data_IF_131498815589
#
_entry.id   IF_131498815589
#
_cell.length_a   1.000
_cell.length_b   1.000
_cell.length_c   1.000
_cell.angle_alpha   90.00
_cell.angle_beta   90.00
_cell.angle_gamma   90.00
#
_symmetry.space_group_name_H-M   'P 1'
#
loop_
_entity.id
_entity.type
_entity.pdbx_description
1 polymer ?
#
# COMPACT_ATOMS: atom_id res chain seq x y z
N UNK A 1 -12.10 24.98 1.59
CA UNK A 1 -11.24 24.16 1.97
C UNK A 1 -11.71 23.16 3.09
N UNK A 2 -11.08 21.98 3.35
CA UNK A 2 -11.72 21.18 4.51
C UNK A 2 -10.65 21.65 5.77
N UNK A 3 -11.26 21.93 6.59
CA UNK A 3 -10.40 22.07 7.58
C UNK A 3 -9.71 21.00 8.31
N UNK A 4 -8.70 20.72 8.12
CA UNK A 4 -7.52 19.08 8.34
C UNK A 4 -7.55 19.27 9.91
N UNK A 5 -7.37 20.17 10.68
CA UNK A 5 -7.15 20.23 11.88
C UNK A 5 -8.48 19.61 12.82
N UNK A 6 -9.53 20.54 12.09
CA UNK A 6 -11.08 20.05 12.78
C UNK A 6 -11.56 19.11 12.70
N UNK A 7 -11.08 18.40 11.52
CA UNK A 7 -11.23 16.71 11.27
C UNK A 7 -10.47 15.89 12.14
N UNK A 8 -9.13 16.45 12.55
CA UNK A 8 -8.52 15.74 13.25
C UNK A 8 -8.90 15.79 14.76
N UNK A 9 -9.23 16.58 15.19
CA UNK A 9 -9.63 16.98 16.70
C UNK A 9 -11.19 16.08 16.90
N UNK A 10 -12.05 16.08 15.84
CA UNK A 10 -13.10 15.19 16.06
C UNK A 10 -12.87 13.83 15.88
N UNK A 11 -11.43 13.11 14.81
CA UNK A 11 -11.49 11.99 14.72
C UNK A 11 -11.07 11.35 16.33
N UNK A 12 -9.78 12.54 16.59
CA UNK A 12 -9.27 12.02 18.11
C UNK A 12 -9.86 11.65 19.36
N UNK A 13 -11.35 12.91 19.61
CA UNK A 13 -11.99 12.41 20.41
C UNK A 13 -12.88 11.26 20.52
N UNK A 14 -13.10 10.91 18.80
CA UNK A 14 -14.29 9.90 18.84
C UNK A 14 -13.54 8.93 18.88
N UNK A 15 -12.03 8.63 18.50
CA UNK A 15 -11.20 7.38 18.94
C UNK A 15 -11.19 7.35 20.49
N UNK A 16 -10.90 8.43 21.00
CA UNK A 16 -11.11 7.73 22.77
C UNK A 16 -12.18 7.33 23.34
N UNK A 17 -12.85 8.11 22.98
CA UNK A 17 -14.40 7.34 23.38
C UNK A 17 -15.29 6.23 22.44
N UNK A 18 -14.20 5.43 21.46
CA UNK A 18 -14.58 4.64 20.21
C UNK A 18 -15.15 3.68 20.43
N UNK A 19 -15.56 3.00 22.44
CA UNK A 19 -16.73 1.89 22.73
C UNK A 19 -17.75 2.52 22.42
N UNK A 20 -18.44 3.55 22.12
CA UNK A 20 -19.92 3.99 21.73
C UNK A 20 -20.00 4.71 20.56
N UNK A 21 -19.18 4.66 19.54
CA UNK A 21 -18.81 4.13 18.13
C UNK A 21 -20.02 3.32 17.50
N UNK A 22 -20.64 3.36 16.82
CA UNK A 22 -21.20 2.29 16.21
C UNK A 22 -22.06 2.93 14.79
N UNK A 23 -22.61 1.81 14.13
CA UNK A 23 -23.49 2.19 12.96
C UNK A 23 -24.84 3.30 13.14
N UNK A 24 -25.43 2.99 14.06
CA UNK A 24 -26.24 4.05 14.33
C UNK A 24 -26.16 5.70 14.30
N UNK A 25 -24.73 5.66 14.91
CA UNK A 25 -23.83 7.09 14.61
C UNK A 25 -24.18 7.63 14.13
N UNK A 26 -24.79 9.26 14.17
CA UNK A 26 -25.02 10.31 13.46
C UNK A 26 -24.18 11.59 13.51
N UNK A 27 -24.01 12.53 12.59
CA UNK A 27 -23.68 13.93 12.65
C UNK A 27 -22.09 13.44 12.42
N UNK A 28 -21.75 14.69 13.32
CA UNK A 28 -19.96 15.26 13.07
C UNK A 28 -18.81 14.28 13.39
N UNK A 29 -19.68 13.19 13.88
CA UNK A 29 -18.35 12.08 14.16
C UNK A 29 -18.43 11.07 12.63
N UNK A 30 -19.62 10.82 11.98
CA UNK A 30 -19.82 10.18 11.09
C UNK A 30 -18.95 10.93 9.47
N UNK A 31 -19.51 12.24 9.84
CA UNK A 31 -19.11 13.53 8.81
C UNK A 31 -17.37 13.47 8.39
N UNK A 32 -17.08 13.68 9.80
CA UNK A 32 -15.67 13.84 9.87
C UNK A 32 -15.08 12.39 9.46
N UNK A 33 -15.20 11.37 9.50
CA UNK A 33 -14.78 10.15 9.72
C UNK A 33 -15.27 9.85 7.38
N UNK A 34 -15.88 10.11 7.23
CA UNK A 34 -16.16 9.84 5.86
C UNK A 34 -15.84 11.14 4.91
N UNK A 35 -15.86 12.36 5.95
CA UNK A 35 -14.28 13.09 5.07
C UNK A 35 -12.68 13.09 5.17
N UNK A 36 -12.72 12.36 5.98
CA UNK A 36 -11.12 11.63 6.04
C UNK A 36 -10.97 10.73 5.14
N UNK A 37 -11.82 9.68 4.89
CA UNK A 37 -12.13 8.70 3.63
C UNK A 37 -11.99 8.92 2.42
N UNK A 38 -12.48 10.14 2.45
CA UNK A 38 -12.65 10.93 0.80
C UNK A 38 -11.69 11.59 0.45
N UNK A 39 -10.89 12.19 1.43
CA UNK A 39 -9.59 12.97 1.44
C UNK A 39 -8.50 12.12 1.15
N UNK A 40 -8.62 10.80 2.02
CA UNK A 40 -7.73 9.54 1.18
C UNK A 40 -8.23 9.24 -0.07
N UNK A 41 -9.52 9.00 -0.24
CA UNK A 41 -9.26 7.90 -1.25
C UNK A 41 -8.85 9.04 -2.61
N UNK A 42 -9.46 10.41 -2.86
CA UNK A 42 -9.09 11.36 -3.75
C UNK A 42 -7.39 11.68 -3.82
N UNK A 43 -6.52 11.12 -2.65
CA UNK A 43 -5.28 11.16 -2.72
C UNK A 43 -5.13 12.88 -2.17
N UNK A 44 -5.88 13.59 -1.51
CA UNK A 44 -5.51 14.83 -1.42
C UNK A 44 -5.12 14.76 0.50
N UNK A 45 -5.04 13.37 1.20
CA UNK A 45 -4.60 13.11 2.50
C UNK A 45 -3.55 12.23 2.43
N UNK A 46 -2.55 11.83 2.92
CA UNK A 46 -2.44 10.29 3.02
C UNK A 46 -1.69 10.08 3.89
N UNK A 47 -1.73 8.36 4.71
CA UNK A 47 -1.15 8.31 5.99
C UNK A 47 -0.21 8.59 6.34
N UNK A 48 1.18 8.27 5.34
CA UNK A 48 2.39 9.16 5.78
C UNK A 48 2.64 10.12 4.31
N UNK A 49 3.21 11.27 5.06
CA UNK A 49 4.02 12.27 4.10
C UNK A 49 5.35 12.17 4.23
N UNK A 50 5.82 12.58 3.05
CA UNK A 50 7.35 12.65 3.51
C UNK A 50 7.62 13.98 3.59
N UNK A 51 8.83 14.99 4.68
CA UNK A 51 9.15 16.25 4.89
C UNK A 51 10.11 16.40 3.93
N UNK A 52 10.18 17.72 3.77
CA UNK A 52 11.25 18.27 2.58
C UNK A 52 12.93 17.76 3.49
N UNK A 53 13.36 17.34 4.74
CA UNK A 53 13.98 17.11 5.39
C UNK A 53 14.22 14.92 4.94
N UNK A 54 13.41 15.13 4.01
CA UNK A 54 13.47 13.48 3.48
C UNK A 54 12.85 12.43 4.43
N UNK A 55 11.94 12.64 5.71
CA UNK A 55 11.62 12.49 7.15
C UNK A 55 10.20 12.05 6.79
N UNK A 56 9.84 10.74 6.99
CA UNK A 56 8.63 10.32 6.85
C UNK A 56 7.81 10.64 8.24
N UNK A 57 6.78 10.91 8.09
CA UNK A 57 5.56 11.49 9.18
C UNK A 57 4.21 10.67 8.93
N UNK A 58 3.69 10.38 9.93
CA UNK A 58 2.77 9.42 9.88
C UNK A 58 1.53 10.03 10.61
N UNK A 59 0.58 10.37 9.61
CA UNK A 59 -0.58 10.63 10.60
C UNK A 59 -1.79 9.76 10.40
N UNK A 60 -1.33 9.92 12.28
CA UNK A 60 -2.01 8.70 12.90
C UNK A 60 -3.34 9.17 13.30
N UNK A 61 -4.02 9.81 13.08
CA UNK A 61 -5.83 10.55 12.85
C UNK A 61 -6.43 9.39 11.46
N UNK A 62 -5.44 9.87 11.01
CA UNK A 62 -5.97 9.31 9.51
C UNK A 62 -6.32 7.43 9.38
N UNK A 63 -5.38 7.27 10.28
CA UNK A 63 -5.29 5.35 10.49
C UNK A 63 -6.61 5.41 11.96
N UNK A 64 -6.70 6.72 12.49
CA UNK A 64 -8.36 6.38 13.67
C UNK A 64 -9.34 6.43 12.69
N UNK A 65 -9.47 7.36 11.43
CA UNK A 65 -10.56 7.40 10.98
C UNK A 65 -11.10 6.28 10.04
N UNK A 66 -9.83 5.67 9.63
CA UNK A 66 -10.29 4.18 9.10
C UNK A 66 -10.73 2.74 9.94
N UNK A 67 -10.10 3.20 11.06
CA UNK A 67 -10.63 1.86 11.93
C UNK A 67 -12.10 2.30 12.65
N UNK A 68 -12.40 4.01 12.81
CA UNK A 68 -13.66 4.02 13.27
C UNK A 68 -14.26 3.91 12.30
N UNK A 69 -14.57 4.47 10.45
CA UNK A 69 -15.52 3.87 9.69
C UNK A 69 -15.84 2.29 9.93
N UNK A 70 -14.77 1.32 10.17
CA UNK A 70 -15.32 -0.05 10.85
C UNK A 70 -16.50 -0.41 11.79
N UNK A 71 -16.23 0.78 12.66
CA UNK A 71 -17.36 1.12 14.04
C UNK A 71 -18.78 1.45 13.16
N UNK A 72 -18.44 2.38 12.30
CA UNK A 72 -19.45 2.84 11.72
C UNK A 72 -20.10 2.29 10.95
N UNK A 73 -19.89 1.20 9.84
CA UNK A 73 -20.26 0.27 9.12
C UNK A 73 -20.42 -0.93 9.60
N UNK A 74 -21.75 -1.54 8.98
CA UNK A 74 -22.09 -2.55 9.08
C UNK A 74 -21.69 -3.61 7.81
N UNK A 75 -21.67 -4.74 8.28
CA UNK A 75 -21.32 -5.91 6.47
C UNK A 75 -22.83 -5.53 5.90
N UNK A 76 -22.31 -5.84 4.44
CA UNK A 76 -23.33 -5.55 3.43
C UNK A 76 -23.35 -6.00 2.35
N UNK A 77 -24.33 -6.25 1.71
CA UNK A 77 -24.13 -7.07 0.37
C UNK A 77 -23.63 -5.95 -0.83
N UNK A 78 -21.85 -6.39 -1.22
CA UNK A 78 -21.84 -5.44 -2.18
C UNK A 78 -21.36 -6.58 -3.56
N UNK A 79 -21.63 -5.44 -4.30
CA UNK A 79 -21.23 -5.69 -6.10
C UNK A 79 -20.13 -5.23 -6.45
N UNK A 80 -19.58 -6.32 -6.99
CA UNK A 80 -18.36 -5.85 -7.55
C UNK A 80 -18.71 -5.76 -9.16
N UNK A 81 -18.49 -3.87 -9.78
CA UNK A 81 -18.75 -3.47 -11.23
C UNK A 81 -20.62 -2.77 -11.62
N UNK A 82 -20.33 -2.02 -12.22
CA UNK A 82 -21.78 -1.24 -12.74
C UNK A 82 -23.07 -1.81 -12.55
N UNK A 83 -24.09 -2.12 -11.46
CA UNK A 83 -24.85 -2.83 -10.81
C UNK A 83 -25.84 -2.07 -11.94
N UNK A 84 -25.78 -1.38 -12.93
CA UNK A 84 -27.02 -0.38 -13.80
C UNK A 84 -27.12 -0.39 -15.41
N UNK A 85 -25.90 -1.39 -15.64
CA UNK A 85 -25.90 -1.34 -17.05
C UNK A 85 -25.91 -2.28 -18.00
N UNK A 86 -25.85 -3.68 -17.50
CA UNK A 86 -25.81 -4.97 -18.51
C UNK A 86 -26.88 -5.79 -17.41
N UNK A 87 -27.66 -6.10 -17.15
CA UNK A 87 -28.36 -7.79 -16.97
C UNK A 87 -27.70 -8.80 -17.13
N UNK A 88 -26.36 -8.78 -16.71
CA UNK A 88 -25.24 -9.85 -16.40
C UNK A 88 -26.44 -11.06 -15.67
N UNK A 89 -26.55 -11.88 -16.99
CA UNK A 89 -27.30 -13.09 -15.85
C UNK A 89 -26.11 -13.53 -14.78
N UNK A 90 -26.55 -14.07 -13.64
CA UNK A 90 -26.00 -15.37 -13.38
C UNK A 90 -24.84 -15.87 -13.32
N UNK A 91 -24.94 -16.19 -14.72
CA UNK A 91 -23.62 -17.50 -15.50
C UNK A 91 -22.75 -16.51 -16.17
N UNK A 92 -22.67 -15.70 -15.78
CA UNK A 92 -21.46 -14.51 -16.83
C UNK A 92 -20.22 -14.38 -16.11
N UNK A 93 -19.45 -15.30 -16.72
CA UNK A 93 -18.26 -15.49 -15.54
C UNK A 93 -17.22 -14.54 -15.22
N UNK A 94 -17.74 -12.97 -15.66
CA UNK A 94 -17.30 -11.40 -15.26
C UNK A 94 -17.77 -11.02 -13.85
N UNK A 95 -18.94 -12.18 -13.57
CA UNK A 95 -19.80 -11.25 -12.37
C UNK A 95 -19.49 -11.84 -11.09
N UNK A 96 -18.34 -10.94 -10.80
CA UNK A 96 -17.64 -11.36 -9.05
C UNK A 96 -18.45 -10.46 -8.38
N UNK A 97 -19.17 -11.58 -7.30
CA UNK A 97 -20.37 -11.44 -6.18
C UNK A 97 -21.12 -12.11 -6.27
N UNK A 98 -22.14 -11.80 -5.65
CA UNK A 98 -21.99 -11.09 -4.36
C UNK A 98 -20.68 -11.13 -3.30
N UNK A 99 -20.72 -9.76 -2.40
CA UNK A 99 -20.01 -9.94 -1.44
C UNK A 99 -20.58 -9.69 -0.17
N UNK A 100 -19.75 -9.89 0.75
CA UNK A 100 -20.25 -9.27 2.36
C UNK A 100 -19.36 -8.73 2.87
N UNK A 101 -18.98 -7.68 3.18
CA UNK A 101 -18.41 -6.62 3.69
C UNK A 101 -18.55 -5.02 4.01
N UNK A 102 -17.46 -4.49 4.69
CA UNK A 102 -18.37 -3.27 5.18
C UNK A 102 -17.94 -2.22 4.33
N UNK A 103 -16.44 -2.38 3.44
CA UNK A 103 -15.79 -1.50 3.01
C UNK A 103 -16.11 -1.34 1.10
N UNK A 104 -16.68 -0.48 0.55
CA UNK A 104 -16.97 -0.78 -0.60
C UNK A 104 -15.88 -1.49 -1.70
N UNK A 105 -16.06 -1.62 -3.04
CA UNK A 105 -14.73 -1.64 -3.73
C UNK A 105 -15.05 -0.07 -4.69
N UNK A 106 -14.12 0.70 -4.40
CA UNK A 106 -13.76 1.74 -5.14
C UNK A 106 -14.29 1.97 -6.40
N UNK A 107 -14.23 0.95 -7.33
CA UNK A 107 -15.13 0.71 -8.59
C UNK A 107 -16.17 0.78 -8.81
N UNK A 108 -17.58 0.47 -7.43
CA UNK A 108 -18.89 0.01 -7.58
C UNK A 108 -19.81 0.63 -8.54
N UNK A 109 -19.71 1.85 -8.22
CA UNK A 109 -20.57 2.80 -9.24
C UNK A 109 -19.74 3.28 -10.14
N UNK A 110 -18.51 2.95 -10.94
CA UNK A 110 -17.91 3.89 -11.68
C UNK A 110 -18.74 3.58 -12.86
N UNK A 111 -18.61 4.73 -13.97
CA UNK A 111 -18.86 4.53 -15.33
C UNK A 111 -17.63 4.83 -16.11
N UNK A 112 -17.52 4.83 -17.49
CA UNK A 112 -16.00 4.95 -18.24
C UNK A 112 -15.99 6.52 -18.15
N UNK A 113 -16.67 7.28 -17.87
CA UNK A 113 -15.73 9.17 -17.69
C UNK A 113 -15.03 9.28 -16.40
N UNK A 114 -15.42 8.40 -15.18
CA UNK A 114 -14.77 8.20 -14.01
C UNK A 114 -13.54 7.53 -14.36
N UNK A 115 -13.17 6.44 -14.78
CA UNK A 115 -12.02 5.96 -15.00
C UNK A 115 -10.93 6.48 -15.87
N UNK A 116 -11.95 7.55 -17.07
CA UNK A 116 -10.97 8.60 -17.85
C UNK A 116 -10.69 9.77 -17.36
N UNK A 117 -11.76 9.98 -16.09
CA UNK A 117 -11.01 11.51 -15.12
C UNK A 117 -9.68 11.16 -14.32
N UNK A 118 -10.03 9.59 -13.86
CA UNK A 118 -8.94 9.22 -13.05
C UNK A 118 -7.64 8.82 -13.25
N UNK A 119 -7.66 8.24 -15.08
CA UNK A 119 -6.51 8.17 -15.85
C UNK A 119 -5.98 7.09 -15.23
N UNK A 120 -5.53 6.05 -14.51
CA UNK A 120 -5.54 4.73 -14.60
C UNK A 120 -6.28 3.45 -15.66
N UNK A 121 -5.51 2.20 -15.41
CA UNK A 121 -6.14 1.00 -16.02
C UNK A 121 -6.13 0.38 -15.19
N UNK A 122 -7.80 -0.52 -14.68
CA UNK A 122 -7.93 -1.57 -13.79
C UNK A 122 -8.20 -2.42 -15.06
N UNK A 123 -7.30 -3.83 -14.57
CA UNK A 123 -7.64 -5.19 -15.62
C UNK A 123 -8.82 -6.24 -14.79
N UNK A 124 -9.40 -6.90 -15.44
CA UNK A 124 -10.61 -7.67 -14.75
C UNK A 124 -10.10 -8.59 -13.47
N UNK A 125 -10.49 -8.68 -12.51
CA UNK A 125 -10.24 -8.74 -11.09
C UNK A 125 -9.32 -7.70 -10.26
N UNK A 126 -8.91 -6.74 -10.88
CA UNK A 126 -8.12 -5.65 -9.90
C UNK A 126 -9.49 -5.63 -8.46
N UNK A 127 -9.08 -5.33 -7.39
CA UNK A 127 -10.00 -4.77 -6.26
C UNK A 127 -9.22 -3.60 -5.16
N UNK A 128 -10.12 -2.81 -5.51
CA UNK A 128 -9.60 -1.48 -4.84
C UNK A 128 -10.47 -0.93 -3.86
N UNK A 129 -10.12 -0.92 -2.23
CA UNK A 129 -11.31 -0.95 -1.34
C UNK A 129 -11.15 0.76 -1.16
N UNK A 130 -12.31 1.13 -1.40
CA UNK A 130 -12.56 2.67 -1.12
C UNK A 130 -12.08 3.32 -0.06
N UNK A 131 -11.43 4.57 -0.31
CA UNK A 131 -10.51 4.67 0.73
C UNK A 131 -8.90 4.55 0.60
N UNK A 132 -9.19 3.94 -0.32
CA UNK A 132 -7.37 3.89 -1.06
C UNK A 132 -7.31 4.90 -2.37
N UNK A 133 -5.96 5.12 -2.64
CA UNK A 133 -5.71 6.73 -3.63
C UNK A 133 -5.25 5.50 -4.50
N UNK A 134 -5.30 6.06 -5.67
CA UNK A 134 -4.99 5.18 -7.36
C UNK A 134 -4.33 6.29 -8.10
N UNK A 135 -3.15 7.29 -8.40
CA UNK A 135 -2.59 7.72 -8.84
C UNK A 135 -2.97 7.81 -10.76
N UNK A 136 -2.75 8.56 -11.50
CA UNK A 136 -2.73 8.75 -12.67
C UNK A 136 -1.89 7.81 -13.30
N UNK A 137 -1.64 7.37 -14.66
CA UNK A 137 -1.17 6.19 -15.14
C UNK A 137 -0.62 4.54 -14.72
N UNK A 138 -1.82 4.44 -13.58
CA UNK A 138 -0.99 4.00 -13.22
C UNK A 138 -1.77 2.20 -13.91
N UNK A 139 -1.20 1.39 -13.20
CA UNK A 139 -1.72 -0.22 -14.45
C UNK A 139 -2.01 -1.03 -13.16
N UNK A 140 -3.28 -1.53 -12.56
CA UNK A 140 -3.63 -2.46 -11.86
C UNK A 140 -3.70 -3.64 -12.92
N UNK A 141 -2.97 -4.86 -12.84
CA UNK A 141 -3.38 -6.30 -12.75
C UNK A 141 -4.29 -6.63 -12.00
N UNK A 142 -4.74 -8.21 -11.94
CA UNK A 142 -5.71 -8.45 -11.03
C UNK A 142 -4.61 -8.35 -9.30
N UNK A 143 -5.07 -7.70 -8.67
CA UNK A 143 -4.83 -7.15 -7.54
C UNK A 143 -5.24 -6.55 -6.45
N UNK A 144 -4.55 -6.51 -5.76
CA UNK A 144 -5.65 -6.20 -4.22
C UNK A 144 -4.69 -4.54 -3.51
N UNK A 145 -5.71 -4.02 -3.27
CA UNK A 145 -5.02 -2.23 -2.59
C UNK A 145 -6.30 -2.27 -2.01
N UNK A 146 -5.69 -2.00 -0.23
CA UNK A 146 -6.32 -1.83 0.76
C UNK A 146 -6.70 -0.73 0.89
N UNK A 147 -7.75 -0.24 2.09
CA UNK A 147 -7.94 0.88 2.42
C UNK A 147 -7.23 1.43 2.91
N UNK A 148 -6.89 2.78 3.01
CA UNK A 148 -5.68 3.71 3.03
C UNK A 148 -4.57 3.66 2.76
N UNK A 149 -4.21 2.72 1.72
CA UNK A 149 -3.41 2.63 0.93
C UNK A 149 -3.13 4.16 -0.57
N UNK A 150 -1.66 4.33 -0.93
CA UNK A 150 -1.51 5.19 -1.52
C UNK A 150 -0.83 5.05 -2.92
N UNK A 151 -0.95 4.42 -4.02
CA UNK A 151 0.09 4.35 -5.03
C UNK A 151 -0.23 5.26 -5.87
N UNK A 152 0.73 5.73 -6.05
CA UNK A 152 1.29 7.17 -6.71
C UNK A 152 1.50 6.90 -8.50
N UNK A 153 1.63 8.18 -9.01
CA UNK A 153 1.24 8.20 -10.59
C UNK A 153 2.68 7.24 -11.04
N UNK A 154 2.18 6.40 -12.26
CA UNK A 154 3.24 5.85 -13.19
C UNK A 154 3.22 4.36 -12.55
N UNK A 155 2.91 3.83 -11.19
CA UNK A 155 3.26 2.20 -10.70
C UNK A 155 2.73 1.11 -11.42
N UNK A 156 3.05 0.33 -11.52
CA UNK A 156 2.30 -1.17 -11.39
C UNK A 156 2.33 -2.01 -10.12
N UNK A 157 1.13 -2.36 -10.34
CA UNK A 157 0.58 -3.24 -8.96
C UNK A 157 -0.15 -4.67 -10.05
N UNK A 158 1.09 -5.54 -10.21
CA UNK A 158 1.14 -6.44 -11.14
C UNK A 158 -0.15 -7.66 -10.42
N UNK A 159 0.39 -8.83 -11.21
CA UNK A 159 -0.53 -10.12 -11.16
C UNK A 159 -0.64 -10.63 -9.58
N UNK A 160 -1.65 -10.73 -9.43
CA UNK A 160 -1.49 -10.55 -7.19
C UNK A 160 -0.87 -10.73 -6.60
N UNK A 161 -0.22 -9.27 -7.00
CA UNK A 161 0.47 -8.63 -6.18
C UNK A 161 -0.84 -7.71 -5.32
N UNK A 162 -0.23 -7.54 -3.63
CA UNK A 162 -0.63 -6.89 -2.96
C UNK A 162 -0.35 -5.48 -1.98
N UNK A 163 -1.51 -4.86 -2.02
CA UNK A 163 -1.03 -3.13 -1.24
C UNK A 163 -2.01 -3.69 0.23
N UNK A 164 -1.04 -3.53 0.73
CA UNK A 164 -1.72 -3.88 2.09
C UNK A 164 -2.45 -2.30 3.05
N UNK A 165 -3.32 -2.44 3.78
CA UNK A 165 -4.13 -0.72 4.56
C UNK A 165 -2.77 -0.10 4.87
N UNK A 166 -2.81 1.08 4.55
CA UNK A 166 -2.38 2.30 4.88
C UNK A 166 -0.84 2.65 3.82
N UNK A 167 -0.56 1.26 3.37
CA UNK A 167 0.72 1.42 2.69
C UNK A 167 1.18 2.26 1.74
N UNK A 168 2.24 2.91 1.52
CA UNK A 168 2.46 4.21 0.64
C UNK A 168 3.13 3.70 -0.35
N UNK A 169 2.97 3.68 -1.93
CA UNK A 169 3.71 3.40 -2.85
C UNK A 169 4.15 4.90 -3.41
N UNK A 170 5.00 4.98 -3.88
CA UNK A 170 5.75 6.06 -4.70
C UNK A 170 5.36 6.12 -6.20
N UNK A 171 6.24 6.79 -6.71
CA UNK A 171 5.90 7.10 -8.39
C UNK A 171 7.27 6.35 -8.53
N UNK A 172 6.09 5.55 -10.18
CA UNK A 172 6.72 4.74 -11.35
C UNK A 172 7.15 3.34 -10.34
N UNK A 173 6.67 3.32 -9.08
CA UNK A 173 6.89 1.43 -8.48
C UNK A 173 6.88 0.67 -9.42
N UNK A 174 7.22 -0.39 -9.61
CA UNK A 174 6.53 -1.79 -10.33
C UNK A 174 6.80 -2.97 -9.39
N UNK A 175 5.31 -3.23 -8.69
CA UNK A 175 5.52 -4.38 -7.38
C UNK A 175 4.99 -5.59 -8.45
N UNK A 176 6.06 -6.51 -8.82
CA UNK A 176 6.10 -7.61 -9.20
C UNK A 176 5.04 -8.80 -8.91
N UNK A 177 4.73 -9.57 -9.82
CA UNK A 177 3.94 -10.50 -9.58
C UNK A 177 3.62 -11.29 -8.57
N UNK A 178 2.84 -11.29 -7.16
CA UNK A 178 2.42 -11.70 -6.14
C UNK A 178 3.70 -10.94 -5.29
N UNK A 179 4.05 -9.91 -5.69
CA UNK A 179 4.95 -9.24 -4.37
C UNK A 179 3.90 -8.62 -3.60
N UNK A 180 4.25 -8.89 -1.86
CA UNK A 180 3.12 -8.52 -0.77
C UNK A 180 3.95 -6.97 -0.56
N UNK A 181 3.22 -6.04 0.12
CA UNK A 181 3.44 -4.78 0.83
C UNK A 181 2.08 -5.09 2.09
N UNK A 182 3.03 -5.30 3.12
CA UNK A 182 2.21 -5.30 4.03
C UNK A 182 1.46 -4.25 4.91
N UNK A 183 0.31 -4.36 4.94
CA UNK A 183 -0.31 -3.05 6.04
C UNK A 183 -0.15 -3.09 7.21
N UNK A 184 -0.05 -2.11 7.88
CA UNK A 184 0.17 -1.77 8.98
C UNK A 184 -0.90 -0.61 9.38
N UNK A 185 -1.64 -1.10 9.73
CA UNK A 185 -3.47 -0.30 10.12
C UNK A 185 -3.41 -0.60 11.58
N UNK A 186 -3.24 -1.70 12.27
CA UNK A 186 -2.88 -2.38 14.10
C UNK A 186 -1.69 -3.01 13.82
N UNK A 187 -0.77 -2.65 15.30
CA UNK A 187 -1.34 -2.00 16.08
C UNK A 187 -1.22 0.05 15.40
N UNK A 188 -2.18 0.47 16.27
CA UNK A 188 -2.18 1.97 15.65
C UNK A 188 -0.84 3.02 15.44
N UNK A 189 0.53 2.62 16.67
CA UNK A 189 1.59 3.19 16.72
C UNK A 189 2.21 2.74 15.35
N UNK A 190 1.95 1.70 14.83
CA UNK A 190 3.52 1.67 13.75
C UNK A 190 3.39 1.87 12.87
N UNK A 191 3.92 2.30 12.44
CA UNK A 191 4.61 2.84 10.71
C UNK A 191 3.99 2.41 9.65
N UNK A 192 3.64 2.59 8.72
CA UNK A 192 3.27 1.78 7.34
C UNK A 192 4.34 1.63 6.35
N UNK A 193 3.92 0.62 6.07
CA UNK A 193 4.93 0.06 4.92
C UNK A 193 5.25 1.46 3.57
N UNK A 194 6.63 1.87 3.23
CA UNK A 194 6.58 2.63 2.13
C UNK A 194 7.77 2.30 1.10
N UNK A 195 7.14 2.45 -0.18
CA UNK A 195 8.06 1.96 -1.17
C UNK A 195 8.45 3.34 -2.11
N UNK A 196 9.67 3.93 -1.78
CA UNK A 196 9.50 5.22 -2.61
C UNK A 196 9.67 5.14 -3.86
N UNK A 197 9.78 6.15 -4.60
CA UNK A 197 9.54 6.32 -6.00
C UNK A 197 10.65 5.50 -6.99
N UNK A 198 10.53 5.16 -8.20
CA UNK A 198 11.27 4.22 -8.85
C UNK A 198 11.50 2.49 -7.89
N UNK A 199 11.49 2.25 -7.19
CA UNK A 199 11.72 1.15 -6.78
C UNK A 199 11.15 0.04 -7.76
N UNK A 200 11.62 -0.88 -7.91
CA UNK A 200 11.41 -2.35 -8.44
C UNK A 200 11.59 -3.09 -7.41
N UNK A 201 10.24 -4.17 -6.55
CA UNK A 201 9.83 -5.26 -5.62
C UNK A 201 9.69 -6.70 -6.68
N UNK A 202 10.34 -7.19 -6.70
CA UNK A 202 10.49 -8.78 -7.52
C UNK A 202 9.04 -9.73 -6.97
N UNK A 203 8.84 -10.93 -7.87
CA UNK A 203 8.24 -11.54 -7.69
C UNK A 203 8.05 -12.59 -6.23
N UNK A 204 7.13 -12.19 -6.00
CA UNK A 204 6.57 -12.94 -4.66
C UNK A 204 7.87 -11.93 -2.96
N UNK A 205 8.43 -11.14 -3.67
CA UNK A 205 8.85 -10.49 -2.49
C UNK A 205 7.64 -9.98 -1.69
N UNK A 206 8.46 -9.86 -0.16
CA UNK A 206 7.89 -9.25 0.91
C UNK A 206 8.04 -8.60 1.90
N UNK A 207 7.32 -6.84 1.62
CA UNK A 207 7.86 -5.71 2.90
C UNK A 207 6.91 -5.54 3.47
N UNK A 208 7.11 -5.55 4.95
CA UNK A 208 5.94 -5.70 6.10
C UNK A 208 6.56 -4.98 7.06
N UNK A 209 5.51 -4.75 8.42
CA UNK A 209 5.94 -4.10 9.63
C UNK A 209 6.66 -2.70 9.19
N UNK A 210 6.27 -1.66 8.20
CA UNK A 210 6.87 -0.58 8.69
C UNK A 210 7.96 -0.44 7.72
N UNK A 211 8.79 -1.02 7.05
CA UNK A 211 9.75 -1.14 6.76
C UNK A 211 9.66 -0.19 5.49
N UNK A 212 10.84 0.85 4.90
CA UNK A 212 10.94 1.79 3.95
C UNK A 212 11.68 1.30 3.26
N UNK A 213 11.69 0.89 1.95
CA UNK A 213 12.08 0.70 0.59
C UNK A 213 12.57 2.49 0.09
N UNK A 214 14.08 2.37 0.32
CA UNK A 214 14.08 3.77 -0.36
C UNK A 214 14.44 3.67 -1.80
N UNK A 215 14.21 5.30 -2.50
CA UNK A 215 14.44 5.50 -3.81
C UNK A 215 15.19 4.88 -4.72
N UNK A 216 14.76 4.23 -5.98
CA UNK A 216 15.24 3.41 -6.86
C UNK A 216 16.01 1.93 -6.15
N UNK A 217 15.70 1.88 -5.60
CA UNK A 217 15.96 0.07 -4.97
C UNK A 217 15.23 -0.68 -5.60
N UNK A 218 16.02 -2.08 -5.70
CA UNK A 218 15.40 -3.02 -6.53
C UNK A 218 15.68 -3.71 -5.20
N UNK A 219 14.76 -4.84 -5.06
CA UNK A 219 14.74 -6.18 -4.66
C UNK A 219 14.17 -7.39 -5.75
N UNK A 220 15.30 -8.55 -5.56
CA UNK A 220 15.05 -9.70 -6.13
C UNK A 220 13.99 -10.27 -5.52
N UNK A 221 13.68 -11.42 -6.55
CA UNK A 221 12.03 -12.07 -6.30
C UNK A 221 12.63 -12.76 -4.90
N UNK A 222 11.47 -13.30 -4.14
CA UNK A 222 11.72 -13.86 -2.72
C UNK A 222 12.38 -12.87 -1.68
N UNK A 223 12.64 -11.68 -2.03
CA UNK A 223 13.54 -10.81 -0.73
C UNK A 223 12.47 -11.01 0.20
N UNK A 224 12.06 -11.17 1.62
CA UNK A 224 11.50 -11.13 2.63
C UNK A 224 11.81 -10.17 3.66
N UNK A 225 11.21 -8.72 3.90
CA UNK A 225 11.68 -8.25 4.91
C UNK A 225 10.58 -7.78 5.71
N UNK A 226 10.90 -7.64 7.37
CA UNK A 226 10.22 -7.35 8.45
C UNK A 226 11.48 -6.29 8.99
N UNK A 227 10.50 -5.48 9.85
CA UNK A 227 11.17 -4.51 10.95
C UNK A 227 12.63 -5.35 11.46
N UNK A 228 12.46 -6.45 11.75
CA UNK A 228 13.45 -7.20 12.27
C UNK A 228 14.41 -7.90 12.02
N UNK A 229 14.35 -7.87 10.57
CA UNK A 229 15.06 -8.46 9.42
C UNK A 229 16.26 -8.18 9.13
N UNK A 230 17.54 -8.58 9.54
CA UNK A 230 18.78 -8.52 8.66
C UNK A 230 18.87 -7.94 7.43
N UNK A 231 19.50 -6.67 7.01
CA UNK A 231 19.81 -6.38 5.62
C UNK A 231 21.30 -5.86 5.52
N UNK A 232 21.89 -6.90 5.01
CA UNK A 232 23.80 -6.89 5.16
C UNK A 232 24.01 -6.37 4.12
N UNK A 233 25.34 -5.44 3.55
CA UNK A 233 26.05 -4.98 3.02
C UNK A 233 26.92 -5.87 2.51
N UNK A 234 27.29 -6.22 1.63
CA UNK A 234 28.32 -7.46 1.73
C UNK A 234 29.80 -6.68 0.67
N UNK A 235 29.61 -5.51 0.82
CA UNK A 235 30.75 -4.94 0.20
C UNK A 235 31.01 -4.10 1.62
N UNK A 236 30.60 -3.85 2.48
CA UNK A 236 31.14 -3.08 3.87
C UNK A 236 30.54 -4.12 5.28
N UNK A 237 30.04 -4.87 5.24
CA UNK A 237 29.61 -5.48 6.23
C UNK A 237 28.56 -4.73 6.87
N UNK A 238 28.03 -3.57 7.12
CA UNK A 238 26.91 -2.82 7.92
C UNK A 238 25.71 -3.46 7.49
N UNK A 239 24.48 -3.39 8.78
CA UNK A 239 23.61 -4.18 8.63
C UNK A 239 22.56 -3.05 9.39
N UNK A 240 21.75 -3.19 8.11
CA UNK A 240 20.45 -2.18 8.36
C UNK A 240 19.18 -3.02 8.88
N UNK A 241 18.22 -2.76 9.49
CA UNK A 241 17.05 -2.53 9.49
C UNK A 241 15.84 -1.91 9.61
N UNK A 242 15.07 -2.15 9.04
CA UNK A 242 13.80 -1.67 8.96
C UNK A 242 13.56 -0.46 7.96
N UNK A 243 14.89 -0.21 6.97
CA UNK A 243 15.22 0.29 6.31
C UNK A 243 16.02 -0.36 4.77
N UNK A 244 15.64 -0.16 3.75
CA UNK A 244 16.53 -0.70 2.79
C UNK A 244 17.20 0.81 2.02
N UNK A 245 18.29 0.91 2.16
CA UNK A 245 19.34 2.20 1.69
C UNK A 245 18.68 2.42 -0.27
N UNK A 246 18.38 3.57 -0.64
CA UNK A 246 18.40 4.27 -2.19
C UNK A 246 19.12 3.25 -3.17
N UNK A 247 18.91 2.84 -3.83
CA UNK A 247 19.79 2.53 -5.15
C UNK A 247 19.96 1.09 -4.76
N UNK A 248 19.70 0.30 -3.93
CA UNK A 248 20.69 -0.65 -3.59
C UNK A 248 19.69 -1.80 -4.28
N UNK A 249 20.81 -2.62 -5.03
CA UNK A 249 20.06 -3.93 -5.24
C UNK A 249 20.06 -5.33 -4.13
N UNK A 250 19.03 -5.73 -3.99
CA UNK A 250 18.93 -6.81 -2.58
C UNK A 250 18.33 -8.06 -3.10
N UNK A 251 19.14 -8.90 -2.47
CA UNK A 251 18.85 -10.46 -2.73
C UNK A 251 18.27 -11.32 -1.42
N UNK A 252 17.93 -11.99 -1.46
CA UNK A 252 17.72 -13.25 -0.22
C UNK A 252 19.44 -14.05 -0.43
N UNK A 253 19.24 -13.92 1.15
CA UNK A 253 20.95 -14.49 1.47
C UNK A 253 20.63 -15.28 3.09
N UNK A 254 21.50 -15.80 3.71
CA UNK A 254 21.36 -16.59 4.82
C UNK A 254 22.91 -16.19 5.82
N UNK A 255 22.22 -15.95 7.19
CA UNK A 255 23.66 -15.85 7.68
C UNK A 255 23.72 -16.97 8.59
N UNK A 256 25.10 -17.38 8.76
CA UNK A 256 25.70 -19.02 9.50
C UNK A 256 25.40 -18.49 10.64
N UNK A 257 25.30 -19.79 11.89
CA UNK A 257 25.54 -19.41 13.50
C UNK A 257 26.76 -19.08 13.75
N UNK A 258 26.98 -18.45 14.44
CA UNK A 258 28.71 -18.25 14.86
C UNK A 258 28.81 -19.72 15.90
N UNK A 259 27.90 -20.48 16.07
CA UNK A 259 28.08 -21.56 17.34
C UNK A 259 27.80 -22.74 16.43
N UNK A 260 27.66 -22.86 15.37
CA UNK A 260 27.39 -23.71 14.51
C UNK A 260 25.96 -24.37 13.87
N UNK A 261 24.77 -23.75 14.78
CA UNK A 261 23.37 -23.72 15.05
C UNK A 261 23.07 -23.44 13.16
N UNK A 262 21.86 -23.36 13.00
CA UNK A 262 21.41 -23.36 11.48
C UNK A 262 21.42 -22.02 11.46
N UNK A 263 22.01 -21.85 9.97
CA UNK A 263 21.65 -20.31 9.13
C UNK A 263 19.94 -19.51 9.31
N UNK A 264 20.27 -18.23 9.20
CA UNK A 264 18.99 -17.78 9.17
C UNK A 264 18.93 -16.75 8.05
N UNK A 265 17.61 -16.29 7.49
CA UNK A 265 17.40 -15.84 6.26
C UNK A 265 18.11 -14.36 6.77
N UNK A 266 18.42 -13.61 5.47
CA UNK A 266 18.62 -12.23 5.98
C UNK A 266 18.29 -11.55 4.06
N UNK A 267 18.45 -10.47 4.54
CA UNK A 267 18.77 -10.00 3.01
C UNK A 267 20.14 -9.43 2.43
N UNK A 268 20.55 -9.21 1.42
CA UNK A 268 21.90 -9.42 0.81
C UNK A 268 22.14 -8.04 0.03
N UNK A 269 22.82 -6.86 0.36
CA UNK A 269 22.56 -5.51 -0.51
C UNK A 269 24.09 -6.65 -1.50
N UNK A 270 23.47 -6.82 -2.62
CA UNK A 270 24.92 -7.03 -3.49
C UNK A 270 25.92 -6.08 -4.30
N UNK A 271 24.91 -5.15 -4.67
CA UNK A 271 25.49 -3.75 -5.18
C UNK A 271 24.74 -2.19 -4.50
N UNK A 272 25.60 -1.44 -4.83
CA UNK A 272 24.74 0.02 -4.90
C UNK A 272 25.33 0.40 -5.93
N UNK A 273 23.79 1.06 -6.94
CA UNK A 273 24.19 2.19 -7.93
C UNK A 273 24.05 3.65 -7.58
N UNK A 274 24.14 4.47 -8.90
CA UNK A 274 23.71 5.94 -8.76
C UNK A 274 22.27 5.95 -9.41
N UNK A 275 21.68 7.00 -9.57
CA UNK A 275 20.68 7.45 -10.28
C UNK A 275 20.45 6.77 -11.82
N UNK A 276 22.03 7.32 -11.92
CA UNK A 276 21.85 7.54 -13.72
C UNK A 276 22.29 6.09 -13.90
N UNK A 277 22.94 5.22 -13.69
CA UNK A 277 23.25 3.85 -13.45
C UNK A 277 21.52 3.29 -13.38
N UNK A 278 20.63 3.54 -12.86
CA UNK A 278 19.57 2.46 -12.07
C UNK A 278 18.92 3.31 -13.57
N UNK A 279 18.75 4.70 -14.02
CA UNK A 279 17.97 4.80 -14.93
C UNK A 279 17.97 4.34 -16.23
N UNK A 280 19.35 4.07 -16.77
CA UNK A 280 19.80 3.20 -18.02
C UNK A 280 19.82 1.72 -17.75
N UNK A 281 19.87 0.85 -16.81
CA UNK A 281 20.30 -0.66 -17.07
C UNK A 281 18.99 -1.06 -16.58
N UNK A 282 18.56 -2.12 -17.14
CA UNK A 282 17.62 -3.04 -16.95
C UNK A 282 17.57 -3.94 -15.64
N UNK A 283 16.07 -3.77 -15.03
CA UNK A 283 16.10 -4.38 -13.80
C UNK A 283 17.19 -5.78 -14.10
N UNK A 284 16.70 -6.45 -15.00
CA UNK A 284 16.89 -7.90 -15.12
C UNK A 284 18.82 -7.73 -15.16
N UNK A 285 19.26 -7.02 -15.69
CA UNK A 285 20.65 -6.64 -16.25
C UNK A 285 21.22 -6.14 -14.20
N UNK A 286 20.57 -5.11 -13.40
CA UNK A 286 21.14 -5.26 -12.04
C UNK A 286 21.11 -6.75 -11.39
N UNK A 287 19.83 -7.46 -11.16
CA UNK A 287 20.17 -8.71 -10.99
C UNK A 287 21.01 -9.45 -11.25
N UNK A 288 21.81 -9.76 -12.29
CA UNK A 288 22.55 -10.05 -12.52
C UNK A 288 24.39 -9.76 -12.46
N UNK A 289 25.16 -11.02 -11.77
CA UNK A 289 26.77 -10.98 -11.04
C UNK A 289 27.27 -9.75 -11.98
#
# INVERSE_FOLDING_TARGET
MTDLSHLESVIEAAWDNRAEVSPAAKGEVRDAVESALALLDSGQARVASRGTDGVWTTHQWLKKAVLLSFRLNDNQILRAGPAAAMPLSVDHPAALGPFWDKVPNKFGDWAAADYQAAGFRAVPGAIVRQGAFIGRNVVLMPSFVNIGAYVDEGSMVDAWATVGSCAQIGKNVHLSGGAGIGGVLEPLQANPTIIEDGCFIGARAEVAEGVIVREGAVLAMGVYLSASTKIVDRATGEVFRGEVPAYSVVVPGSLPDPNGGPSLYCAVIVKRVDAQTRAKTGVNELLRD
#
